data_IF_969512728834
#
_entry.id   IF_969512728834
#
_cell.length_a   1.000
_cell.length_b   1.000
_cell.length_c   1.000
_cell.angle_alpha   90.00
_cell.angle_beta   90.00
_cell.angle_gamma   90.00
#
_symmetry.space_group_name_H-M   'P 1'
#
loop_
_entity.id
_entity.type
_entity.pdbx_description
1 polymer ?
#
# COMPACT_ATOMS: atom_id res chain seq x y z
N UNK A 1 18.49 -16.95 17.19
CA UNK A 1 19.52 -15.50 17.28
C UNK A 1 19.12 -14.91 15.69
N UNK A 2 18.61 -15.99 14.59
CA UNK A 2 18.37 -15.02 13.83
C UNK A 2 17.21 -14.72 13.32
N UNK A 3 16.15 -14.35 14.65
CA UNK A 3 14.81 -14.12 14.23
C UNK A 3 14.74 -12.59 14.12
N UNK A 4 16.04 -11.74 15.11
CA UNK A 4 15.99 -10.20 14.80
C UNK A 4 16.32 -9.49 13.68
N UNK A 5 17.40 -10.26 12.71
CA UNK A 5 17.44 -9.75 11.64
C UNK A 5 16.75 -9.13 10.44
N UNK A 6 15.88 -10.61 10.42
CA UNK A 6 14.51 -10.41 9.23
C UNK A 6 13.92 -9.15 8.90
N UNK A 7 13.36 -8.98 10.19
CA UNK A 7 12.69 -7.44 10.30
C UNK A 7 13.58 -6.46 9.97
N UNK A 8 14.53 -6.78 10.30
CA UNK A 8 15.74 -5.30 9.79
C UNK A 8 16.01 -5.08 8.24
N UNK A 9 16.41 -6.25 7.65
CA UNK A 9 16.14 -6.67 6.34
C UNK A 9 14.94 -6.33 5.40
N UNK A 10 14.06 -6.68 5.79
CA UNK A 10 12.86 -6.27 5.01
C UNK A 10 12.75 -4.44 5.26
N UNK A 11 12.71 -4.12 6.37
CA UNK A 11 12.90 -2.69 6.42
C UNK A 11 13.95 -1.46 5.32
N UNK A 12 14.95 -2.49 5.39
CA UNK A 12 16.10 -2.14 4.62
C UNK A 12 15.13 -2.15 2.88
N UNK A 13 14.66 -3.24 2.59
CA UNK A 13 14.11 -3.45 1.13
C UNK A 13 13.28 -2.68 0.90
N UNK A 14 12.29 -2.33 1.78
CA UNK A 14 11.03 -1.40 1.41
C UNK A 14 12.02 0.49 1.26
N UNK A 15 12.60 0.40 2.26
CA UNK A 15 13.63 1.91 1.88
C UNK A 15 14.16 1.93 0.59
N UNK A 16 14.84 0.82 -0.02
CA UNK A 16 15.44 0.33 -1.50
C UNK A 16 14.72 0.70 -2.22
N UNK A 17 12.97 -0.01 -1.99
CA UNK A 17 12.23 0.48 -2.91
C UNK A 17 11.64 1.77 -3.38
N UNK A 18 11.27 2.33 -1.95
CA UNK A 18 11.30 4.09 -2.26
C UNK A 18 11.88 4.83 -2.68
N UNK A 19 13.18 4.50 -2.65
CA UNK A 19 14.43 5.05 -3.41
C UNK A 19 14.36 4.41 -4.58
N UNK A 20 14.17 3.52 -5.62
CA UNK A 20 13.94 3.29 -6.70
C UNK A 20 12.55 4.27 -7.28
N UNK A 21 11.51 3.88 -6.54
CA UNK A 21 10.15 5.03 -7.00
C UNK A 21 10.81 6.51 -7.14
N UNK A 22 11.51 7.15 -6.15
CA UNK A 22 12.13 7.83 -6.35
C UNK A 22 13.41 7.97 -7.44
N UNK A 23 13.91 7.14 -7.90
CA UNK A 23 15.27 7.61 -8.98
C UNK A 23 14.17 7.92 -10.26
N UNK A 24 13.69 7.21 -10.34
CA UNK A 24 12.56 7.11 -11.93
C UNK A 24 11.57 8.28 -12.48
N UNK A 25 11.06 8.69 -11.22
CA UNK A 25 10.23 9.59 -11.20
C UNK A 25 10.23 11.44 -11.07
N UNK A 26 11.60 11.56 -10.80
CA UNK A 26 11.81 13.25 -10.09
C UNK A 26 13.35 13.77 -10.90
N UNK A 27 12.95 14.86 -11.14
CA UNK A 27 14.03 15.54 -11.52
C UNK A 27 15.60 15.64 -10.67
N UNK A 28 16.33 15.93 -11.11
CA UNK A 28 18.14 16.22 -10.70
C UNK A 28 17.99 16.54 -9.07
N UNK A 29 16.93 18.02 -9.21
CA UNK A 29 16.88 19.74 -8.21
C UNK A 29 16.16 18.55 -6.82
N UNK A 30 14.98 17.54 -7.27
CA UNK A 30 14.85 16.95 -5.91
C UNK A 30 15.60 15.64 -5.64
N UNK A 31 16.69 15.43 -5.94
CA UNK A 31 17.53 13.96 -5.73
C UNK A 31 18.10 14.73 -3.99
N UNK A 32 18.56 15.60 -4.49
CA UNK A 32 19.45 16.45 -3.03
C UNK A 32 18.85 16.65 -1.90
N UNK A 33 17.55 17.12 -2.11
CA UNK A 33 16.75 17.13 -0.79
C UNK A 33 15.91 15.71 -0.72
N UNK A 34 15.85 14.80 -1.49
CA UNK A 34 15.10 13.79 -1.09
C UNK A 34 16.20 12.93 -0.03
N UNK A 35 17.78 12.25 -0.73
CA UNK A 35 18.65 12.39 0.15
C UNK A 35 18.53 12.83 1.43
N UNK A 36 18.51 14.17 1.80
CA UNK A 36 18.46 14.68 2.79
C UNK A 36 16.98 14.19 3.67
N UNK A 37 15.95 14.31 3.43
CA UNK A 37 14.65 13.60 3.37
C UNK A 37 14.58 12.42 4.16
N UNK A 38 15.24 11.48 3.39
CA UNK A 38 15.62 10.28 3.22
C UNK A 38 16.56 10.09 4.96
N UNK A 39 17.79 10.56 4.91
CA UNK A 39 18.48 10.40 5.70
C UNK A 39 18.27 11.12 7.32
N UNK A 40 17.19 12.12 6.96
CA UNK A 40 16.60 12.26 8.25
C UNK A 40 15.36 11.18 9.01
N UNK A 41 14.77 11.01 7.86
CA UNK A 41 13.51 9.65 7.94
C UNK A 41 14.55 8.31 8.89
N UNK A 42 15.73 7.74 7.86
CA UNK A 42 16.61 6.96 8.40
C UNK A 42 17.22 7.42 9.91
N UNK A 43 17.47 8.41 10.27
CA UNK A 43 18.31 8.60 11.54
C UNK A 43 17.23 8.97 12.76
N UNK A 44 16.15 9.28 12.10
CA UNK A 44 14.40 9.13 13.30
C UNK A 44 13.98 7.60 13.74
N UNK A 45 14.43 6.64 12.16
CA UNK A 45 13.97 5.25 12.42
C UNK A 45 15.33 4.78 13.42
N UNK A 46 16.19 4.88 13.34
CA UNK A 46 17.63 4.32 13.76
C UNK A 46 17.00 4.90 15.33
N UNK A 47 17.19 6.32 15.43
CA UNK A 47 17.05 6.91 16.95
C UNK A 47 15.75 5.87 17.72
N UNK A 48 14.47 5.66 16.71
CA UNK A 48 13.40 5.22 17.24
C UNK A 48 13.90 3.48 17.64
N UNK A 49 14.36 2.71 16.76
CA UNK A 49 15.40 1.53 17.29
C UNK A 49 16.14 1.68 18.30
N UNK A 50 16.97 2.93 18.63
CA UNK A 50 17.88 2.88 19.76
C UNK A 50 17.32 3.54 20.82
N UNK A 51 16.19 3.94 21.32
CA UNK A 51 15.57 4.23 22.35
C UNK A 51 14.55 3.19 22.24
N UNK A 52 13.92 2.25 21.88
CA UNK A 52 13.26 1.53 21.51
C UNK A 52 13.79 -0.30 22.28
N UNK A 53 15.07 -0.18 21.72
CA UNK A 53 15.75 -1.73 22.27
C UNK A 53 15.88 -1.45 23.98
N UNK A 54 15.60 -0.37 25.11
CA UNK A 54 15.59 -0.28 26.47
C UNK A 54 14.75 -1.65 26.95
N UNK A 55 13.30 -1.89 25.99
CA UNK A 55 12.52 -2.75 26.75
C UNK A 55 11.67 -3.72 25.51
N UNK A 56 12.35 -5.01 25.56
CA UNK A 56 12.79 -5.74 24.39
C UNK A 56 11.43 -6.07 24.03
N UNK A 57 10.34 -6.26 25.18
CA UNK A 57 8.76 -6.73 24.44
C UNK A 57 8.50 -5.35 24.17
N UNK A 58 8.33 -3.71 24.16
CA UNK A 58 7.50 -3.18 23.87
C UNK A 58 8.26 -2.77 22.12
N UNK A 59 9.61 -3.46 22.06
CA UNK A 59 9.96 -3.01 20.97
C UNK A 59 9.48 -3.81 19.48
N UNK A 60 9.11 -5.46 20.00
CA UNK A 60 8.48 -5.69 19.24
C UNK A 60 7.06 -5.45 18.88
N UNK A 61 6.09 -5.28 20.03
CA UNK A 61 4.61 -4.72 19.43
C UNK A 61 4.97 -3.59 18.73
N UNK A 62 5.54 -2.62 18.65
CA UNK A 62 5.51 -1.40 18.41
C UNK A 62 5.77 -1.40 16.62
N UNK A 63 7.53 -2.64 16.81
CA UNK A 63 7.72 -2.92 15.45
C UNK A 63 5.96 -3.45 14.07
N UNK A 64 5.38 -4.19 14.79
CA UNK A 64 4.08 -4.84 14.55
C UNK A 64 3.42 -3.91 14.21
N UNK A 65 3.06 -2.79 15.29
CA UNK A 65 2.12 -1.99 14.67
C UNK A 65 2.99 -0.72 13.59
N UNK A 66 3.93 -0.56 13.30
CA UNK A 66 4.52 0.22 12.06
C UNK A 66 4.36 -0.76 10.94
N UNK A 67 4.57 -1.96 11.01
CA UNK A 67 4.11 -3.15 10.01
C UNK A 67 2.83 -3.07 9.61
N UNK A 68 1.79 -2.50 10.51
CA UNK A 68 0.28 -2.54 9.88
C UNK A 68 0.37 -1.55 9.33
N UNK A 69 0.57 -0.27 9.80
CA UNK A 69 -0.09 0.95 8.96
C UNK A 69 0.99 1.02 7.74
N UNK A 70 2.01 0.36 7.59
CA UNK A 70 2.69 0.21 6.52
C UNK A 70 1.98 -0.60 5.41
N UNK A 71 1.43 -1.42 5.69
CA UNK A 71 0.31 -2.28 4.92
C UNK A 71 -0.52 -1.41 4.48
N UNK A 72 -1.27 -0.45 4.93
CA UNK A 72 -1.75 0.68 4.54
C UNK A 72 -1.78 1.18 3.08
N UNK A 73 -0.11 1.73 3.69
CA UNK A 73 0.76 2.62 2.88
C UNK A 73 1.02 2.08 1.48
N UNK A 74 0.97 0.44 1.13
CA UNK A 74 1.54 -0.06 -0.16
C UNK A 74 -0.08 -0.08 -0.48
N UNK A 75 -1.10 -0.24 0.27
CA UNK A 75 -2.46 0.03 -0.97
C UNK A 75 -2.42 1.14 -1.56
N UNK A 76 -2.18 1.89 -0.84
CA UNK A 76 -2.49 3.53 -1.57
C UNK A 76 -1.46 3.89 -3.07
N UNK A 77 0.34 2.70 -2.48
CA UNK A 77 1.14 2.81 -3.20
C UNK A 77 0.23 2.06 -4.68
N UNK A 78 -0.49 1.12 -4.56
CA UNK A 78 -0.64 0.44 -5.52
C UNK A 78 -2.21 1.31 -6.04
N UNK A 79 -2.69 1.83 -5.00
CA UNK A 79 -4.06 2.61 -6.14
C UNK A 79 -2.96 3.85 -6.96
N UNK A 80 -1.87 4.13 -6.55
CA UNK A 80 -1.53 5.72 -7.03
C UNK A 80 -1.32 4.69 -8.69
N UNK A 81 -0.20 3.86 -8.41
CA UNK A 81 0.35 3.32 -9.56
C UNK A 81 -0.90 2.83 -10.28
N UNK A 82 -1.65 1.95 -10.31
CA UNK A 82 -2.78 1.87 -11.17
C UNK A 82 -3.32 2.79 -11.60
N UNK A 83 -3.29 3.89 -11.06
CA UNK A 83 -3.94 5.12 -11.50
C UNK A 83 -3.30 5.70 -12.59
N UNK A 84 -1.17 5.79 -12.20
CA UNK A 84 -0.76 6.10 -13.22
C UNK A 84 -1.15 5.37 -14.36
N UNK A 85 -1.13 4.47 -14.40
CA UNK A 85 -1.48 3.31 -15.13
C UNK A 85 -2.34 3.29 -16.46
N UNK A 86 -3.29 3.92 -15.62
CA UNK A 86 -4.75 4.39 -16.46
C UNK A 86 -4.56 5.63 -17.21
N UNK A 87 -4.06 6.57 -16.72
CA UNK A 87 -3.67 7.45 -17.64
C UNK A 87 -2.88 7.30 -18.57
N UNK A 88 -2.04 6.57 -18.58
CA UNK A 88 -0.67 6.19 -19.52
C UNK A 88 -1.78 5.80 -20.95
N UNK A 89 -2.00 4.41 -20.23
CA UNK A 89 -3.05 3.66 -21.40
C UNK A 89 -3.87 4.10 -22.28
N UNK A 90 -4.82 5.39 -21.61
CA UNK A 90 -5.70 6.02 -21.76
C UNK A 90 -5.17 7.18 -23.19
N UNK A 91 -4.45 8.02 -22.51
CA UNK A 91 -3.36 8.69 -23.88
C UNK A 91 -2.82 7.62 -24.90
N UNK A 92 -2.24 6.99 -24.58
CA UNK A 92 -1.67 6.04 -25.86
C UNK A 92 -2.92 5.74 -26.87
N UNK A 93 -3.81 4.76 -26.51
CA UNK A 93 -5.05 4.35 -26.68
C UNK A 93 -6.03 5.70 -27.53
N UNK A 94 -5.73 6.89 -27.05
CA UNK A 94 -6.19 7.99 -27.65
C UNK A 94 -5.87 8.68 -29.27
N UNK A 95 -4.48 8.54 -29.01
CA UNK A 95 -3.67 8.94 -29.80
C UNK A 95 -3.17 7.81 -31.27
N UNK A 96 -3.38 6.59 -30.65
CA UNK A 96 -3.10 5.50 -31.52
C UNK A 96 -4.43 5.25 -32.59
N UNK A 97 -4.20 5.51 -33.63
CA UNK A 97 -4.89 5.11 -34.71
C UNK A 97 -4.53 3.72 -35.41
N UNK A 98 -5.42 3.06 -35.51
CA UNK A 98 -5.47 1.67 -36.54
C UNK A 98 -7.25 1.53 -37.37
N UNK A 99 -6.85 0.97 -38.40
CA UNK A 99 -7.93 0.84 -39.37
C UNK A 99 -9.04 2.00 -39.41
N UNK A 100 -8.19 2.80 -39.66
CA UNK A 100 -8.58 4.90 -39.33
C UNK A 100 -9.62 5.30 -38.41
N UNK A 101 -9.83 4.35 -37.08
CA UNK A 101 -9.83 5.03 -36.27
C UNK A 101 -9.12 5.15 -34.45
N UNK A 102 -9.03 5.87 -33.85
CA UNK A 102 -8.22 5.77 -32.44
C UNK A 102 -8.83 4.15 -31.32
N UNK A 103 -7.73 3.88 -31.01
CA UNK A 103 -7.83 1.94 -30.60
C UNK A 103 -9.07 2.46 -29.60
N UNK A 104 -9.18 3.80 -29.16
CA UNK A 104 -10.06 3.47 -28.19
C UNK A 104 -11.66 3.41 -28.91
N UNK A 105 -11.62 3.25 -29.90
CA UNK A 105 -13.37 2.89 -30.94
C UNK A 105 -13.49 1.45 -30.76
N UNK A 106 -12.48 0.42 -30.47
CA UNK A 106 -12.69 -0.76 -30.57
C UNK A 106 -13.33 -1.32 -28.88
N UNK A 107 -14.37 -2.42 -29.18
CA UNK A 107 -15.00 -2.55 -27.95
C UNK A 107 -14.73 -3.03 -27.21
N UNK A 108 -13.85 -3.65 -27.25
CA UNK A 108 -12.41 -4.40 -26.43
C UNK A 108 -11.73 -4.11 -25.89
N UNK A 109 -11.06 -3.12 -25.95
CA UNK A 109 -10.49 -1.21 -25.31
C UNK A 109 -11.38 -0.77 -24.51
N UNK A 110 -12.84 -0.60 -25.01
CA UNK A 110 -13.55 0.43 -24.16
C UNK A 110 -14.05 -0.64 -22.69
N UNK A 111 -14.25 -1.91 -23.16
CA UNK A 111 -14.80 -3.02 -21.97
C UNK A 111 -13.43 -3.01 -20.71
N UNK A 112 -11.80 -3.00 -21.45
CA UNK A 112 -10.57 -2.90 -20.54
C UNK A 112 -10.51 -1.86 -19.99
N UNK A 113 -10.80 -0.38 -20.35
CA UNK A 113 -10.86 0.94 -19.37
C UNK A 113 -12.16 1.11 -18.73
N UNK A 114 -13.44 0.44 -18.90
CA UNK A 114 -14.74 0.11 -17.96
C UNK A 114 -14.49 -0.36 -17.02
N UNK A 115 -13.47 -1.45 -16.74
CA UNK A 115 -13.70 -2.46 -15.65
C UNK A 115 -12.19 -1.99 -14.95
N UNK A 116 -11.39 -1.43 -15.41
CA UNK A 116 -9.83 -1.10 -14.98
C UNK A 116 -10.20 0.35 -13.98
N UNK A 117 -11.08 1.11 -14.48
CA UNK A 117 -12.00 2.21 -13.52
C UNK A 117 -12.92 1.62 -12.80
N UNK A 118 -13.36 0.80 -12.65
CA UNK A 118 -14.89 0.72 -12.10
C UNK A 118 -13.92 -0.20 -10.47
N UNK A 119 -12.62 -0.91 -10.84
CA UNK A 119 -11.23 -1.63 -9.92
C UNK A 119 -10.73 -0.38 -9.08
N UNK A 120 -10.50 0.85 -10.20
CA UNK A 120 -9.93 1.73 -9.15
C UNK A 120 -10.71 2.63 -8.90
N UNK A 121 -11.99 2.35 -8.78
CA UNK A 121 -12.73 2.99 -8.32
C UNK A 121 -13.54 2.46 -6.69
N UNK A 122 -13.81 1.63 -6.84
CA UNK A 122 -13.88 0.54 -5.72
C UNK A 122 -12.40 0.01 -4.65
N UNK A 123 -10.82 0.33 -5.03
CA UNK A 123 -9.96 0.71 -4.93
C UNK A 123 -9.99 1.83 -3.97
N UNK A 124 -10.55 2.68 -4.09
CA UNK A 124 -10.39 4.32 -3.70
C UNK A 124 -11.37 4.36 -2.34
N UNK A 125 -12.74 3.70 -2.91
CA UNK A 125 -13.65 4.18 -1.77
C UNK A 125 -13.31 2.97 -0.06
N UNK A 126 -12.82 1.84 -1.14
CA UNK A 126 -12.36 1.04 0.58
C UNK A 126 -11.52 1.77 1.06
N UNK A 127 -10.29 2.08 0.79
CA UNK A 127 -9.11 2.39 0.66
C UNK A 127 -9.15 3.91 1.83
N UNK A 128 -10.34 5.25 1.20
CA UNK A 128 -10.57 5.92 1.94
C UNK A 128 -11.53 5.40 3.64
N UNK A 129 -12.28 4.37 3.10
CA UNK A 129 -13.17 4.25 4.46
C UNK A 129 -11.94 3.27 5.33
N UNK A 130 -10.77 2.73 5.08
CA UNK A 130 -9.92 2.10 5.87
C UNK A 130 -9.23 3.52 6.61
N UNK A 131 -8.77 4.68 5.95
CA UNK A 131 -8.77 5.93 6.50
C UNK A 131 -9.57 6.25 7.51
N UNK A 132 -10.86 6.46 7.36
CA UNK A 132 -11.56 6.58 8.61
C UNK A 132 -11.85 5.44 9.72
N UNK A 133 -11.56 4.75 9.76
CA UNK A 133 -11.19 3.90 11.05
C UNK A 133 -9.57 3.83 11.26
N UNK A 134 -8.71 4.03 10.45
CA UNK A 134 -7.38 4.54 10.84
C UNK A 134 -7.53 5.88 11.97
N UNK A 135 -8.28 6.98 11.47
CA UNK A 135 -9.10 8.49 11.76
C UNK A 135 -9.28 8.19 13.70
N UNK A 136 -10.52 7.12 13.43
CA UNK A 136 -11.45 7.11 14.81
C UNK A 136 -10.22 6.10 15.60
N UNK A 137 -9.17 5.88 15.28
CA UNK A 137 -8.58 4.79 16.09
C UNK A 137 -8.24 4.99 17.67
N UNK A 138 -8.54 4.21 18.73
CA UNK A 138 -8.32 4.87 19.73
C UNK A 138 -7.74 3.46 20.78
N UNK A 139 -7.15 3.35 22.13
CA UNK A 139 -7.20 2.25 22.33
C UNK A 139 -7.91 1.30 22.78
N UNK A 140 -9.11 2.04 22.99
CA UNK A 140 -10.45 1.26 22.60
C UNK A 140 -11.31 0.29 21.70
N UNK A 141 -11.41 1.00 20.28
CA UNK A 141 -11.24 1.15 19.03
C UNK A 141 -10.15 1.33 18.46
N UNK A 142 -9.40 -0.75 18.04
CA UNK A 142 -8.19 -0.66 16.81
C UNK A 142 -8.97 -1.68 16.10
N UNK A 143 -10.15 -1.29 15.46
CA UNK A 143 -10.79 -1.86 13.92
C UNK A 143 -9.98 -1.74 13.19
N UNK A 144 -9.04 -0.46 13.17
CA UNK A 144 -8.45 -0.50 11.54
C UNK A 144 -7.16 -1.83 11.49
N UNK A 145 -6.77 -2.46 12.65
CA UNK A 145 -5.93 -3.59 12.58
C UNK A 145 -6.54 -4.94 11.68
N UNK A 146 -8.11 -4.92 11.67
CA UNK A 146 -8.69 -5.64 10.57
C UNK A 146 -8.63 -5.13 8.79
N UNK A 147 -8.48 -3.64 8.89
CA UNK A 147 -8.92 -3.21 7.65
C UNK A 147 -7.49 -2.85 6.70
N UNK A 148 -6.56 -2.50 7.58
CA UNK A 148 -4.99 -2.70 6.96
C UNK A 148 -4.83 -3.97 6.15
N UNK A 149 -5.19 -4.83 6.64
CA UNK A 149 -4.37 -6.04 6.08
C UNK A 149 -5.25 -6.73 4.78
N UNK A 150 -7.01 -5.96 5.00
CA UNK A 150 -7.50 -5.95 4.12
C UNK A 150 -7.28 -4.76 2.99
N UNK A 151 -7.23 -3.91 2.74
CA UNK A 151 -6.43 -2.99 1.88
C UNK A 151 -5.33 -3.16 1.61
N UNK A 152 -4.25 -3.88 2.29
CA UNK A 152 -2.95 -4.20 1.47
C UNK A 152 -3.18 -5.35 0.61
N UNK A 153 -4.21 -6.91 1.06
CA UNK A 153 -4.35 -7.92 0.38
C UNK A 153 -5.55 -7.19 -0.70
N UNK A 154 -6.13 -7.20 -0.80
CA UNK A 154 -7.35 -6.67 -2.08
C UNK A 154 -6.86 -5.44 -2.88
N UNK A 155 -6.70 -4.30 -2.64
CA UNK A 155 -6.11 -3.33 -3.22
C UNK A 155 -4.96 -3.48 -3.86
N UNK A 156 -3.87 -4.08 -3.24
CA UNK A 156 -2.30 -4.57 -4.32
C UNK A 156 -2.72 -5.58 -5.21
N UNK A 157 -3.67 -6.64 -4.70
CA UNK A 157 -3.98 -7.48 -5.78
C UNK A 157 -4.78 -7.14 -7.07
N UNK A 158 -5.26 -6.57 -6.98
CA UNK A 158 -6.47 -5.49 -7.53
C UNK A 158 -5.62 -4.44 -8.28
N UNK A 159 -4.79 -3.51 -8.43
CA UNK A 159 -3.95 -3.00 -8.91
C UNK A 159 -3.01 -3.89 -9.73
N UNK A 160 -2.30 -5.30 -9.52
CA UNK A 160 -1.40 -5.72 -9.99
C UNK A 160 -2.36 -6.16 -11.55
N UNK A 161 -3.63 -6.35 -11.31
CA UNK A 161 -4.56 -7.10 -12.21
C UNK A 161 -4.94 -5.43 -13.09
N UNK A 162 -5.12 -4.34 -12.42
CA UNK A 162 -5.37 -3.84 -13.30
C UNK A 162 -4.23 -2.88 -14.34
N UNK A 163 -2.83 -2.92 -13.70
CA UNK A 163 -1.84 -2.42 -14.70
C UNK A 163 -1.18 -3.85 -15.78
N UNK A 164 -2.19 -5.07 -15.24
CA UNK A 164 -2.01 -6.31 -16.54
C UNK A 164 -2.87 -5.90 -17.36
N UNK A 165 -4.06 -5.67 -16.98
CA UNK A 165 -5.12 -5.02 -18.18
C UNK A 165 -4.58 -3.89 -19.04
N UNK A 166 -4.34 -3.25 -18.35
CA UNK A 166 -3.83 -1.74 -19.33
C UNK A 166 -3.02 -2.18 -20.18
N UNK A 167 -2.43 -2.92 -19.68
CA UNK A 167 -0.43 -3.08 -20.72
C UNK A 167 -1.09 -3.66 -22.03
N UNK A 168 -2.28 -4.37 -21.69
CA UNK A 168 -2.83 -5.02 -23.14
C UNK A 168 -3.11 -4.03 -24.26
N UNK A 169 -3.54 -2.94 -23.54
CA UNK A 169 -3.73 -1.73 -24.42
C UNK A 169 -2.54 -1.02 -24.93
N UNK A 170 -1.58 -1.06 -24.30
CA UNK A 170 0.09 -0.32 -24.56
C UNK A 170 0.14 -0.94 -25.50
N UNK A 171 0.33 -2.74 -25.07
CA UNK A 171 0.98 -3.70 -26.06
C UNK A 171 2.42 -3.99 -26.04
N UNK A 172 3.08 -3.91 -26.66
CA UNK A 172 4.49 -4.10 -27.10
C UNK A 172 5.69 -3.29 -26.88
N UNK A 173 4.81 -1.79 -27.23
CA UNK A 173 5.27 -0.71 -26.65
C UNK A 173 5.53 -0.45 -24.85
N UNK A 174 4.74 -1.05 -23.75
CA UNK A 174 5.13 -1.46 -22.74
C UNK A 174 6.07 -2.24 -22.59
N UNK A 175 6.99 -2.72 -22.92
CA UNK A 175 8.07 -3.61 -22.87
C UNK A 175 9.54 -2.39 -23.38
N UNK A 176 9.07 -1.16 -23.81
CA UNK A 176 10.26 -0.34 -24.28
C UNK A 176 10.98 -0.08 -22.78
N UNK A 177 11.84 0.11 -22.36
CA UNK A 177 12.65 0.12 -21.66
C UNK A 177 12.36 1.85 -20.88
N UNK A 178 12.18 2.77 -21.61
CA UNK A 178 11.69 4.00 -20.94
C UNK A 178 10.30 4.42 -20.52
N UNK A 179 9.32 3.04 -21.12
CA UNK A 179 8.10 2.81 -20.78
C UNK A 179 7.49 2.78 -19.55
N UNK A 180 6.42 3.60 -19.62
CA UNK A 180 5.88 3.46 -17.51
C UNK A 180 5.69 1.86 -17.34
N UNK A 181 5.39 1.43 -18.12
CA UNK A 181 4.54 -0.18 -17.73
C UNK A 181 5.67 -1.43 -17.59
N UNK A 182 7.32 -1.36 -18.48
CA UNK A 182 8.15 -1.69 -18.19
C UNK A 182 8.24 -2.02 -16.47
N UNK A 183 8.25 -0.91 -15.58
CA UNK A 183 8.44 -0.52 -14.52
C UNK A 183 7.29 -1.03 -13.71
N UNK A 184 6.85 -0.08 -14.10
CA UNK A 184 5.18 -0.73 -13.40
C UNK A 184 4.60 -2.15 -12.97
N UNK A 185 4.58 -3.30 -14.04
CA UNK A 185 4.30 -4.52 -14.07
C UNK A 185 4.80 -5.55 -12.86
N UNK A 186 6.59 -4.80 -12.81
CA UNK A 186 7.28 -5.45 -12.31
C UNK A 186 7.18 -4.73 -10.38
N UNK A 187 6.50 -3.47 -10.52
CA UNK A 187 6.53 -2.95 -9.12
C UNK A 187 4.79 -3.36 -8.69
N UNK A 188 3.97 -3.23 -9.47
CA UNK A 188 2.68 -3.71 -9.92
C UNK A 188 2.81 -5.03 -8.77
N UNK A 189 3.60 -6.21 -9.24
CA UNK A 189 3.66 -7.90 -9.64
C UNK A 189 4.33 -7.80 -8.00
N UNK A 190 5.37 -6.60 -7.39
CA UNK A 190 5.73 -7.05 -6.06
C UNK A 190 5.24 -6.21 -4.60
N UNK A 191 3.90 -5.19 -4.85
CA UNK A 191 3.27 -4.93 -4.12
C UNK A 191 2.32 -6.02 -3.27
N UNK A 192 1.49 -6.90 -3.72
CA UNK A 192 1.20 -8.17 -3.06
C UNK A 192 1.95 -8.81 -2.39
N UNK A 193 2.96 -8.97 -2.12
CA UNK A 193 3.75 -9.53 -1.74
C UNK A 193 4.60 -9.01 -0.38
N UNK A 194 5.28 -7.85 -0.30
CA UNK A 194 5.69 -7.63 1.02
C UNK A 194 4.75 -7.17 1.63
N UNK A 195 5.20 -7.16 3.12
CA UNK A 195 4.56 -6.69 4.50
C UNK A 195 3.31 -8.18 4.50
N UNK A 196 4.35 -9.44 4.08
CA UNK A 196 3.43 -10.54 4.34
C UNK A 196 2.93 -10.65 2.59
N UNK A 197 2.83 -12.14 2.65
CA UNK A 197 1.93 -12.74 1.21
C UNK A 197 0.34 -12.20 1.73
N UNK A 198 -1.11 -12.67 0.56
CA UNK A 198 -1.81 -12.69 0.57
C UNK A 198 -2.51 -13.50 1.61
N UNK A 199 -2.09 -15.08 1.64
CA UNK A 199 -1.82 -15.87 2.71
C UNK A 199 -1.73 -15.36 4.29
N UNK A 200 -0.57 -14.84 4.42
CA UNK A 200 -0.49 -13.71 5.66
C UNK A 200 -1.42 -12.85 6.13
N UNK A 201 -1.73 -12.27 5.30
CA UNK A 201 -2.71 -10.97 5.67
C UNK A 201 -4.13 -11.81 5.49
N UNK A 202 -4.68 -12.96 4.78
CA UNK A 202 -5.62 -13.06 4.84
C UNK A 202 -6.19 -14.35 6.39
N UNK A 203 -4.82 -14.61 7.44
CA UNK A 203 -4.45 -15.27 8.33
C UNK A 203 -4.95 -13.95 9.91
N UNK A 204 -4.11 -13.06 9.00
CA UNK A 204 -4.71 -11.74 9.99
C UNK A 204 -5.92 -11.49 9.99
N UNK A 205 -6.42 -10.88 8.87
CA UNK A 205 -8.29 -10.85 8.28
C UNK A 205 -8.74 -11.83 9.35
N UNK A 206 -8.74 -13.06 9.07
CA UNK A 206 -9.09 -14.07 10.25
C UNK A 206 -9.07 -14.09 11.63
N UNK A 207 -8.01 -13.91 12.26
CA UNK A 207 -7.49 -13.63 13.35
C UNK A 207 -8.56 -12.21 14.51
N UNK A 208 -8.46 -10.98 13.24
CA UNK A 208 -8.82 -9.81 13.95
C UNK A 208 -10.42 -9.89 13.78
N UNK A 209 -11.10 -10.76 12.42
CA UNK A 209 -12.45 -10.46 12.34
C UNK A 209 -13.28 -11.40 13.53
N UNK A 210 -12.69 -12.24 14.02
CA UNK A 210 -13.26 -12.63 15.46
C UNK A 210 -13.62 -11.67 16.34
N UNK A 211 -12.47 -10.72 16.58
CA UNK A 211 -12.85 -9.41 17.80
C UNK A 211 -13.50 -8.33 17.31
N UNK A 212 -13.50 -8.26 16.13
CA UNK A 212 -14.25 -7.16 16.12
C UNK A 212 -15.95 -7.36 15.26
N UNK A 213 -15.82 -8.46 14.71
CA UNK A 213 -17.41 -9.12 14.19
C UNK A 213 -17.99 -10.24 15.32
N UNK A 214 -17.61 -10.63 15.66
CA UNK A 214 -17.91 -12.02 16.47
C UNK A 214 -18.08 -11.73 17.73
N UNK A 215 -17.50 -10.49 18.78
CA UNK A 215 -17.43 -10.45 20.17
C UNK A 215 -18.69 -9.65 20.10
N UNK A 216 -18.99 -9.52 21.49
CA UNK A 216 -20.43 -8.80 21.95
C UNK A 216 -19.87 -6.91 22.29
N UNK A 217 -18.72 -7.27 21.72
CA UNK A 217 -18.28 -5.27 22.11
C UNK A 217 -19.38 -4.41 20.50
N UNK A 218 -20.13 -3.57 21.77
CA UNK A 218 -20.20 -2.80 20.68
C UNK A 218 -19.18 -1.25 20.48
N UNK A 219 -18.93 -1.11 19.00
CA UNK A 219 -18.14 -0.17 18.62
C UNK A 219 -19.24 1.07 18.38
N UNK A 220 -19.13 2.37 18.41
CA UNK A 220 -19.26 3.41 17.93
C UNK A 220 -19.10 3.21 16.48
N UNK A 221 -20.45 4.24 15.59
CA UNK A 221 -20.39 4.24 14.25
C UNK A 221 -19.55 5.14 13.90
N UNK A 222 -17.92 4.79 13.14
CA UNK A 222 -17.24 5.69 12.61
C UNK A 222 -18.01 6.44 11.20
N UNK A 223 -17.61 7.91 11.24
CA UNK A 223 -18.20 8.45 10.23
C UNK A 223 -17.21 8.74 9.11
N UNK A 224 -17.41 9.85 8.35
CA UNK A 224 -16.07 9.68 7.41
C UNK A 224 -15.75 11.28 7.99
N UNK A 225 -14.16 10.75 8.31
CA UNK A 225 -13.28 11.98 8.70
C UNK A 225 -12.57 12.60 7.55
N UNK A 226 -13.01 14.34 7.91
CA UNK A 226 -12.26 15.08 6.73
C UNK A 226 -11.45 16.05 7.58
N UNK A 227 -11.07 15.69 8.99
CA UNK A 227 -10.47 16.65 9.40
C UNK A 227 -8.85 16.34 9.95
N UNK A 228 -7.91 16.41 9.80
CA UNK A 228 -6.21 16.24 10.14
C UNK A 228 -6.52 15.70 11.63
N UNK A 229 -6.63 14.41 11.97
CA UNK A 229 -6.82 13.75 13.16
C UNK A 229 -5.35 13.83 13.89
N UNK A 230 -5.11 13.79 15.24
CA UNK A 230 -3.97 13.38 15.75
C UNK A 230 -3.71 12.24 15.53
N UNK A 231 -2.61 11.85 14.65
CA UNK A 231 -2.06 10.15 14.63
C UNK A 231 -1.41 9.96 14.88
N UNK A 232 -0.97 10.90 16.48
CA UNK A 232 0.33 9.97 17.69
C UNK A 232 -0.15 9.12 17.93
N UNK A 233 -1.14 8.56 18.45
CA UNK A 233 -1.80 7.15 18.80
C UNK A 233 -1.62 6.24 17.70
N UNK A 234 -1.06 6.10 16.70
CA UNK A 234 -0.78 5.26 15.41
C UNK A 234 0.75 5.09 15.73
N UNK A 235 1.32 5.60 16.23
CA UNK A 235 2.51 5.46 16.72
C UNK A 235 3.13 5.19 17.92
N UNK A 236 2.31 5.64 18.70
CA UNK A 236 2.56 5.55 20.11
C UNK A 236 1.45 4.16 20.48
N UNK A 237 1.46 3.15 20.12
CA UNK A 237 0.13 2.23 20.44
C UNK A 237 0.19 1.31 21.78
N UNK A 238 1.15 1.20 22.34
CA UNK A 238 1.57 0.39 23.31
C UNK A 238 1.96 -0.91 22.86
N UNK A 239 1.33 -1.87 23.61
CA UNK A 239 2.10 -3.52 23.65
C UNK A 239 0.21 -3.87 22.62
N UNK A 240 0.63 -4.64 21.42
CA UNK A 240 0.05 -5.23 20.31
C UNK A 240 -0.49 -6.09 20.76
N UNK A 241 -1.80 -6.09 21.50
CA UNK A 241 -2.56 -7.05 22.44
C UNK A 241 -2.85 -8.19 21.14
N UNK A 242 -2.79 -9.18 21.49
CA UNK A 242 -3.50 -10.69 20.64
C UNK A 242 -2.10 -10.82 19.15
N UNK A 243 -1.14 -10.12 19.04
CA UNK A 243 -0.36 -9.88 18.17
C UNK A 243 0.59 -11.59 18.46
N UNK A 244 1.01 -11.88 19.49
CA UNK A 244 2.00 -12.35 20.42
C UNK A 244 1.86 -14.42 20.19
N UNK A 245 0.65 -14.43 19.61
CA UNK A 245 0.14 -16.15 19.32
C UNK A 245 0.02 -16.16 17.57
N UNK A 246 0.69 -15.14 16.59
CA UNK A 246 0.47 -15.55 15.24
C UNK A 246 2.25 -16.54 15.35
N UNK A 247 3.10 -17.07 16.19
CA UNK A 247 3.91 -18.00 15.81
C UNK A 247 3.97 -18.72 16.80
#
# INVERSE_FOLDING_TARGET
HTSLYEPIIAGYAQVGLLWKFARHGVAPIAEKTMKRRIGIFFGMLLRHIVVVTRKRDQTWDNMLNTINVCKFNLGFGSLGLATHAFYEALDHAANRRLYGGPVTDFPHVRQIFVDSYCRLAAMRLFSDRAIDYMRAASPEDRRYLLYNPIVKMRVTSQGEQVVRALHEVIAAKGFEKEAFFEVANTEAGMLPKLEGTIHVNMALIVKFMKNFLFESTEYDEVGKHTETADDTFLFDQGPARGLGNIL
#
